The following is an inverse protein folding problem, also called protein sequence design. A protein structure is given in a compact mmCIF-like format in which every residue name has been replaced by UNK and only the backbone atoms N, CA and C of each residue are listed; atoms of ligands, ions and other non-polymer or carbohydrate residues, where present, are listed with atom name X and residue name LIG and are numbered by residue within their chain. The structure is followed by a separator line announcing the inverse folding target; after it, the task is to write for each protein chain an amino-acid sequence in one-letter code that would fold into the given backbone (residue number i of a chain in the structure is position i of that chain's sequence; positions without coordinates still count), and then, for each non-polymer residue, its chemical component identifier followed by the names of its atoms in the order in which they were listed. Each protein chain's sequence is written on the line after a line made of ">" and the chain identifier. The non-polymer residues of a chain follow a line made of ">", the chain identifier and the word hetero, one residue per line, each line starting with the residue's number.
data_IF_070126303432
#
_entry.id   IF_070126303432
#
_cell.length_a   1.000
_cell.length_b   1.000
_cell.length_c   1.000
_cell.angle_alpha   90.00
_cell.angle_beta   90.00
_cell.angle_gamma   90.00
#
_symmetry.space_group_name_H-M   'P 1'
#
loop_
_entity.id
_entity.type
_entity.pdbx_description
1 polymer ?
#
# COMPACT_ATOMS: atom_id res chain seq x y z
N UNK A 1 11.67 -12.82 -27.69
CA UNK A 1 11.59 -11.53 -26.54
C UNK A 1 10.58 -12.21 -25.10
N UNK A 2 11.43 -11.42 -24.20
CA UNK A 2 10.91 -11.71 -22.76
C UNK A 2 10.44 -10.17 -22.53
N UNK A 3 9.06 -10.14 -22.07
CA UNK A 3 8.60 -8.45 -21.33
C UNK A 3 8.39 -8.99 -20.04
N UNK A 4 8.87 -8.08 -19.31
CA UNK A 4 8.75 -7.69 -17.97
C UNK A 4 7.89 -6.69 -17.84
N UNK A 5 6.48 -6.64 -17.59
CA UNK A 5 5.05 -5.36 -17.13
C UNK A 5 5.28 -5.41 -15.50
N UNK A 6 5.63 -4.12 -15.46
CA UNK A 6 5.72 -3.57 -13.89
C UNK A 6 4.65 -2.46 -13.69
N UNK A 7 3.33 -3.00 -12.70
CA UNK A 7 2.27 -1.91 -12.51
C UNK A 7 2.91 -1.51 -11.11
N UNK A 8 2.65 -0.15 -10.85
CA UNK A 8 2.58 0.50 -9.95
C UNK A 8 4.31 0.47 -9.03
N UNK A 9 4.88 0.55 -10.52
CA UNK A 9 6.23 0.92 -9.33
C UNK A 9 7.05 1.00 -10.66
N UNK A 10 8.50 0.88 -10.19
CA UNK A 10 9.75 0.77 -10.94
C UNK A 10 10.24 1.80 -12.04
N UNK A 11 8.94 3.54 -11.75
CA UNK A 11 9.81 4.89 -12.35
C UNK A 11 11.46 5.03 -12.26
N UNK A 12 11.83 4.86 -10.86
CA UNK A 12 13.08 5.75 -10.21
C UNK A 12 13.46 3.85 -9.97
N UNK A 13 13.68 2.89 -10.69
CA UNK A 13 14.41 1.69 -10.74
C UNK A 13 15.61 1.99 -11.35
N UNK A 14 16.33 2.63 -11.93
CA UNK A 14 17.12 2.75 -12.90
C UNK A 14 17.62 1.96 -13.57
N UNK A 15 18.51 1.52 -12.42
CA UNK A 15 19.74 0.20 -12.37
C UNK A 15 19.41 -1.06 -12.48
N UNK A 16 18.08 -1.46 -11.98
CA UNK A 16 17.59 -2.60 -11.68
C UNK A 16 17.49 -2.96 -13.46
N UNK A 17 16.56 -2.08 -14.08
CA UNK A 17 16.34 -1.66 -15.38
C UNK A 17 17.15 -2.04 -16.26
N UNK A 18 18.37 -1.45 -15.76
CA UNK A 18 19.66 -1.76 -16.73
C UNK A 18 19.82 -2.87 -16.58
N UNK A 19 20.26 -3.42 -15.70
CA UNK A 19 20.75 -4.85 -15.44
C UNK A 19 19.86 -5.81 -16.42
N UNK A 20 18.40 -5.89 -16.60
CA UNK A 20 17.60 -6.21 -16.90
C UNK A 20 17.75 -6.26 -18.50
N UNK A 21 17.18 -4.99 -19.00
CA UNK A 21 17.99 -4.79 -20.32
C UNK A 21 18.88 -5.47 -21.01
N UNK A 22 19.93 -5.13 -19.76
CA UNK A 22 21.73 -5.95 -20.65
C UNK A 22 21.08 -7.78 -20.52
N UNK A 23 20.10 -8.40 -20.24
CA UNK A 23 19.72 -9.72 -20.37
C UNK A 23 19.03 -9.85 -21.49
N UNK A 24 18.47 -8.44 -22.36
CA UNK A 24 18.13 -8.73 -23.38
C UNK A 24 15.99 -8.79 -23.11
N UNK A 25 15.63 -8.52 -21.63
CA UNK A 25 14.16 -8.13 -21.49
C UNK A 25 13.82 -6.93 -21.67
N UNK A 26 12.29 -7.25 -22.53
CA UNK A 26 12.11 -5.30 -22.63
C UNK A 26 11.39 -5.24 -21.21
N UNK A 27 11.48 -4.64 -20.76
CA UNK A 27 10.50 -3.44 -19.72
C UNK A 27 9.66 -2.54 -20.02
N UNK A 28 8.21 -2.34 -19.78
CA UNK A 28 6.96 -1.96 -19.35
C UNK A 28 6.34 -1.45 -18.38
N UNK A 29 7.05 -0.12 -17.82
CA UNK A 29 6.54 0.23 -16.51
C UNK A 29 4.92 1.28 -16.55
N UNK A 30 4.21 0.66 -15.92
CA UNK A 30 3.10 1.30 -15.68
C UNK A 30 2.37 1.87 -14.26
N UNK A 31 3.25 3.19 -14.19
CA UNK A 31 2.96 3.68 -12.76
C UNK A 31 2.58 5.09 -12.81
N UNK A 32 2.69 5.74 -11.57
CA UNK A 32 2.30 7.10 -11.20
C UNK A 32 2.71 8.02 -10.08
N UNK A 33 4.09 7.22 -9.34
CA UNK A 33 5.27 7.76 -8.79
C UNK A 33 5.68 9.30 -9.52
N UNK A 34 6.22 10.41 -8.69
CA UNK A 34 6.79 11.23 -9.44
C UNK A 34 8.85 10.82 -9.65
N UNK A 35 8.61 11.19 -10.46
CA UNK A 35 9.77 10.77 -11.49
C UNK A 35 11.23 11.79 -10.98
N UNK A 36 12.49 10.96 -10.36
CA UNK A 36 13.48 11.41 -9.89
C UNK A 36 14.82 11.81 -10.89
N UNK A 37 14.32 10.91 -11.38
CA UNK A 37 15.39 10.98 -12.80
C UNK A 37 15.03 10.05 -14.60
N UNK A 38 15.60 10.54 -15.47
CA UNK A 38 15.45 9.72 -16.54
C UNK A 38 15.77 7.96 -16.50
N UNK A 39 14.85 7.27 -16.60
CA UNK A 39 15.21 6.17 -17.03
C UNK A 39 14.81 4.92 -18.31
N UNK A 40 16.37 5.36 -19.55
CA UNK A 40 16.14 4.74 -20.87
C UNK A 40 15.74 3.32 -20.80
N UNK A 41 15.80 2.77 -20.08
CA UNK A 41 16.05 1.14 -20.22
C UNK A 41 14.72 0.79 -19.97
N UNK A 42 13.81 1.78 -19.91
CA UNK A 42 12.13 1.08 -20.31
C UNK A 42 11.15 1.56 -20.84
N UNK A 43 10.35 1.24 -21.16
CA UNK A 43 9.47 2.13 -21.45
C UNK A 43 7.96 2.29 -20.70
N UNK A 44 8.20 3.62 -20.38
CA UNK A 44 7.35 4.03 -19.00
C UNK A 44 6.40 4.76 -20.05
N UNK A 45 4.97 4.17 -18.75
CA UNK A 45 4.34 5.12 -19.26
C UNK A 45 3.50 5.06 -17.66
N UNK A 46 3.39 6.47 -17.39
CA UNK A 46 3.44 7.48 -16.47
C UNK A 46 2.53 9.11 -16.58
N UNK A 47 1.36 8.87 -15.83
CA UNK A 47 0.42 10.19 -15.76
C UNK A 47 1.29 11.23 -15.07
N UNK A 48 2.32 11.25 -14.26
CA UNK A 48 3.28 12.14 -13.47
C UNK A 48 3.96 13.03 -14.54
N UNK A 49 4.76 12.01 -15.49
CA UNK A 49 5.91 12.43 -16.61
C UNK A 49 5.13 12.90 -18.29
N UNK A 50 3.81 12.73 -17.96
CA UNK A 50 3.36 12.96 -19.23
C UNK A 50 2.51 14.35 -19.28
N UNK A 51 3.71 15.10 -20.25
CA UNK A 51 3.06 16.71 -20.13
C UNK A 51 1.41 16.87 -21.31
N UNK A 52 0.99 15.96 -21.63
CA UNK A 52 -0.13 16.43 -22.20
C UNK A 52 -1.23 15.63 -21.85
N UNK A 53 -1.23 14.96 -20.66
CA UNK A 53 -1.96 13.94 -20.03
C UNK A 53 -2.21 14.95 -18.49
N UNK A 54 -3.41 15.33 -18.57
CA UNK A 54 -3.81 16.69 -17.47
C UNK A 54 -4.64 15.84 -15.80
N UNK A 55 -4.79 14.85 -15.90
CA UNK A 55 -4.99 14.27 -14.72
C UNK A 55 -3.74 13.14 -14.66
N UNK A 56 -3.57 13.91 -13.46
CA UNK A 56 -2.09 13.68 -12.49
C UNK A 56 -2.90 12.33 -10.83
N UNK A 57 -4.20 12.61 -10.90
CA UNK A 57 -4.49 11.99 -9.79
C UNK A 57 -4.97 10.47 -10.12
N UNK A 58 -4.15 9.59 -10.87
CA UNK A 58 -4.81 8.26 -10.54
C UNK A 58 -3.15 7.43 -10.12
N UNK A 59 -3.45 6.61 -9.52
CA UNK A 59 -2.37 5.40 -9.02
C UNK A 59 -2.70 4.24 -9.88
N UNK A 60 -1.53 3.55 -9.69
CA UNK A 60 -0.74 2.76 -10.91
C UNK A 60 -1.60 1.90 -11.48
N UNK A 61 -2.75 1.75 -10.51
CA UNK A 61 -3.90 0.17 -11.22
C UNK A 61 -4.76 1.45 -12.00
N UNK A 62 -4.89 2.83 -12.25
CA UNK A 62 -5.60 3.71 -12.58
C UNK A 62 -4.88 3.61 -13.78
N UNK A 63 -3.45 4.21 -13.89
CA UNK A 63 -2.22 3.97 -15.08
C UNK A 63 -2.42 2.57 -16.01
N UNK A 64 -2.77 1.24 -15.17
CA UNK A 64 -2.80 -0.11 -15.96
C UNK A 64 -4.56 0.10 -16.86
N UNK A 65 -5.43 0.30 -15.98
CA UNK A 65 -6.95 0.40 -16.33
C UNK A 65 -6.91 1.63 -18.28
N UNK A 66 -6.17 3.01 -17.88
CA UNK A 66 -5.92 4.12 -19.41
C UNK A 66 -4.95 2.62 -20.30
N UNK A 67 -3.91 1.93 -20.09
CA UNK A 67 -3.13 1.30 -20.42
C UNK A 67 -4.47 0.48 -21.37
N UNK A 68 -4.99 -0.44 -20.23
CA UNK A 68 -6.12 -1.41 -21.02
C UNK A 68 -6.97 -1.20 -21.81
N UNK A 69 -7.69 0.54 -21.85
CA UNK A 69 -8.24 0.88 -23.14
C UNK A 69 -7.87 1.38 -24.08
N UNK A 70 -6.77 1.68 -23.93
CA UNK A 70 -5.84 1.59 -25.33
C UNK A 70 -5.50 0.77 -26.15
N UNK A 71 -4.64 -0.24 -25.36
CA UNK A 71 -5.03 -1.99 -26.25
C UNK A 71 -6.23 -2.04 -26.48
N UNK A 72 -7.27 -1.78 -25.91
CA UNK A 72 -8.76 -2.65 -26.46
C UNK A 72 -9.12 -1.90 -27.67
N UNK A 73 -8.57 -0.34 -28.04
CA UNK A 73 -9.33 0.44 -28.77
C UNK A 73 -8.16 -0.01 -29.90
N UNK A 74 -6.98 0.01 -30.26
CA UNK A 74 -6.17 -0.73 -31.17
C UNK A 74 -6.53 -2.22 -31.79
N UNK A 75 -7.17 -3.39 -30.45
CA UNK A 75 -6.99 -4.60 -30.69
C UNK A 75 -8.59 -4.89 -30.87
N UNK A 76 -9.14 -3.87 -30.89
CA UNK A 76 -11.07 -4.24 -31.11
C UNK A 76 -11.59 -4.97 -29.89
N UNK A 77 -11.49 -5.02 -29.11
CA UNK A 77 -11.71 -6.00 -27.60
C UNK A 77 -12.34 -4.65 -26.72
N UNK A 78 -13.10 -5.25 -25.85
CA UNK A 78 -13.98 -4.11 -24.47
C UNK A 78 -13.39 -4.86 -23.30
N UNK A 79 -12.65 -5.51 -23.19
CA UNK A 79 -11.65 -6.29 -21.77
C UNK A 79 -11.71 -5.20 -20.16
N UNK A 80 -10.87 -3.79 -20.73
CA UNK A 80 -10.60 -3.08 -19.81
C UNK A 80 -11.88 -2.99 -18.87
N UNK A 81 -12.92 -2.63 -19.12
CA UNK A 81 -14.22 -2.50 -17.83
C UNK A 81 -14.36 -3.33 -17.13
N UNK A 82 -14.11 -4.50 -17.43
CA UNK A 82 -14.20 -5.71 -16.20
C UNK A 82 -13.56 -5.69 -15.40
N UNK A 83 -12.47 -4.62 -15.50
CA UNK A 83 -11.58 -4.23 -13.90
C UNK A 83 -11.91 -3.33 -13.27
N UNK A 84 -13.05 -2.26 -13.83
CA UNK A 84 -13.36 -1.28 -13.71
C UNK A 84 -13.65 -1.27 -11.71
N UNK A 85 -14.02 -2.16 -11.27
CA UNK A 85 -14.77 -2.49 -10.18
C UNK A 85 -12.87 -2.47 -9.25
N UNK A 86 -12.01 -2.95 -10.08
CA UNK A 86 -10.92 -3.18 -9.11
C UNK A 86 -9.62 -1.72 -9.52
N UNK A 87 -9.93 -0.78 -10.33
CA UNK A 87 -9.36 0.42 -10.34
C UNK A 87 -10.22 1.60 -9.69
N UNK A 88 -11.58 1.44 -9.32
CA UNK A 88 -11.95 2.07 -7.63
C UNK A 88 -11.36 1.74 -7.15
N UNK A 89 -11.42 0.38 -6.68
CA UNK A 89 -11.03 -0.03 -5.43
C UNK A 89 -9.54 0.43 -4.85
N UNK A 90 -8.22 0.57 -6.21
CA UNK A 90 -7.23 0.97 -6.49
C UNK A 90 -7.17 2.47 -5.99
N UNK A 91 -7.95 3.37 -6.75
CA UNK A 91 -7.73 4.49 -6.71
C UNK A 91 -8.10 5.37 -5.13
N UNK A 92 -9.42 4.79 -4.02
CA UNK A 92 -9.86 4.60 -2.99
C UNK A 92 -8.69 4.42 -2.28
N UNK A 93 -8.20 3.23 -1.97
CA UNK A 93 -6.81 2.79 -1.41
C UNK A 93 -5.72 3.53 -1.32
N UNK A 94 -5.34 4.13 -2.44
CA UNK A 94 -4.14 4.96 -2.90
C UNK A 94 -4.31 6.58 -2.59
N UNK A 95 -5.67 6.55 -1.94
CA UNK A 95 -6.23 7.89 -1.34
C UNK A 95 -5.63 8.81 -2.46
N UNK A 96 -6.19 8.53 -3.93
CA UNK A 96 -6.28 9.55 -4.61
C UNK A 96 -7.27 10.69 -4.68
N UNK A 97 -6.40 11.81 -5.38
CA UNK A 97 -7.47 13.27 -5.17
C UNK A 97 -9.18 13.11 -6.33
N UNK A 98 -10.05 12.76 -5.50
CA UNK A 98 -11.29 12.69 -6.16
C UNK A 98 -12.21 14.16 -6.60
N UNK A 99 -11.48 15.10 -6.29
CA UNK A 99 -11.64 16.50 -6.78
C UNK A 99 -11.37 16.29 -8.41
N UNK A 100 -10.26 15.24 -9.00
CA UNK A 100 -9.92 15.27 -10.47
C UNK A 100 -11.01 14.65 -10.76
N UNK A 101 -11.62 15.55 -11.81
CA UNK A 101 -13.32 14.76 -12.77
C UNK A 101 -13.04 13.35 -13.05
N UNK A 102 -12.50 13.27 -13.83
CA UNK A 102 -11.74 11.59 -14.08
C UNK A 102 -11.50 10.67 -13.18
N UNK A 103 -10.71 11.04 -12.65
CA UNK A 103 -10.75 10.11 -11.23
C UNK A 103 -12.00 9.59 -10.52
N UNK A 104 -12.94 10.44 -10.12
CA UNK A 104 -13.65 10.60 -9.73
C UNK A 104 -15.12 9.54 -10.44
N UNK A 105 -14.89 10.32 -11.89
CA UNK A 105 -15.91 9.64 -12.76
C UNK A 105 -15.71 8.21 -12.80
N UNK A 106 -14.10 7.69 -13.05
CA UNK A 106 -13.78 6.29 -13.02
C UNK A 106 -14.55 5.66 -11.56
N UNK A 107 -13.71 6.26 -10.33
CA UNK A 107 -14.12 5.28 -9.61
C UNK A 107 -15.83 5.04 -8.88
N UNK A 108 -16.73 6.00 -9.63
CA UNK A 108 -17.84 6.61 -8.91
C UNK A 108 -18.57 5.39 -10.07
N UNK A 109 -18.09 4.88 -11.24
CA UNK A 109 -18.54 4.42 -12.56
C UNK A 109 -17.76 2.36 -11.59
N UNK A 110 -16.88 2.42 -11.12
CA UNK A 110 -16.48 1.21 -10.80
C UNK A 110 -17.34 0.83 -9.50
N UNK A 111 -18.01 1.95 -8.44
CA UNK A 111 -18.63 1.22 -7.24
C UNK A 111 -19.66 0.76 -7.64
N UNK A 112 -20.47 0.98 -8.92
CA UNK A 112 -21.74 0.72 -9.45
C UNK A 112 -22.15 -0.49 -9.59
N UNK A 113 -20.92 -1.46 -10.12
CA UNK A 113 -21.24 -2.80 -10.57
C UNK A 113 -19.58 -3.32 -10.36
N UNK A 114 -19.88 -3.89 -9.13
CA UNK A 114 -18.70 -4.50 -8.99
C UNK A 114 -18.82 -6.41 -9.17
N UNK A 115 -18.29 -6.38 -9.82
CA UNK A 115 -18.23 -7.89 -10.53
C UNK A 115 -17.46 -8.57 -9.74
N UNK A 116 -16.02 -8.13 -9.33
CA UNK A 116 -14.33 -9.43 -8.96
C UNK A 116 -15.31 -9.78 -7.83
N UNK A 117 -15.30 -11.03 -7.13
CA UNK A 117 -15.91 -12.04 -6.17
C UNK A 117 -15.28 -11.78 -4.87
N UNK A 118 -13.57 -11.30 -5.15
CA UNK A 118 -12.95 -11.05 -3.83
C UNK A 118 -13.65 -10.02 -3.11
N UNK A 119 -13.54 -9.21 -3.84
CA UNK A 119 -14.12 -7.04 -3.75
C UNK A 119 -15.61 -7.61 -2.79
N UNK A 120 -16.74 -8.67 -3.73
CA UNK A 120 -17.74 -8.86 -3.09
C UNK A 120 -17.62 -9.56 -1.98
N UNK A 121 -16.81 -10.24 -1.72
CA UNK A 121 -16.34 -11.35 -0.25
C UNK A 121 -16.37 -10.07 0.60
N UNK A 122 -14.96 -9.06 0.21
CA UNK A 122 -14.61 -7.99 1.43
C UNK A 122 -15.60 -7.14 1.79
N UNK A 123 -16.76 -6.73 1.20
CA UNK A 123 -17.83 -5.83 1.48
C UNK A 123 -18.58 -6.63 2.29
N UNK A 124 -19.40 -7.68 1.92
CA UNK A 124 -19.93 -8.73 2.42
C UNK A 124 -19.29 -9.26 3.74
N UNK A 125 -18.18 -9.30 4.10
CA UNK A 125 -17.70 -9.21 5.26
C UNK A 125 -17.53 -7.95 6.45
N UNK A 126 -17.71 -7.18 6.01
CA UNK A 126 -17.68 -5.65 6.45
C UNK A 126 -19.10 -5.15 6.20
N UNK A 127 -20.64 -6.10 5.99
CA UNK A 127 -21.88 -5.56 5.69
C UNK A 127 -22.20 -5.28 7.11
N UNK A 128 -22.05 -5.23 8.34
CA UNK A 128 -22.51 -4.47 9.17
C UNK A 128 -22.04 -3.08 9.70
N UNK A 129 -20.97 -2.68 9.00
CA UNK A 129 -20.28 -1.48 8.65
C UNK A 129 -20.66 -0.49 7.43
N UNK A 130 -20.59 -1.53 6.59
CA UNK A 130 -20.97 -0.64 4.97
C UNK A 130 -22.74 -0.27 5.06
N UNK A 131 -23.30 -1.52 5.84
CA UNK A 131 -24.54 -1.38 6.11
C UNK A 131 -25.29 -1.15 4.40
N UNK A 132 -24.96 -1.74 4.09
CA UNK A 132 -25.54 -1.80 2.39
C UNK A 132 -25.67 -0.27 1.42
N UNK A 133 -24.59 0.54 2.04
CA UNK A 133 -23.84 1.66 1.00
C UNK A 133 -22.59 1.64 0.59
N UNK A 134 -22.62 1.30 -0.59
CA UNK A 134 -21.27 1.39 -1.51
C UNK A 134 -20.98 2.87 -2.08
N UNK A 135 -19.68 3.18 -1.13
CA UNK A 135 -19.69 4.49 -1.55
C UNK A 135 -17.73 4.52 -1.60
N UNK A 136 -17.41 5.63 -1.83
CA UNK A 136 -16.06 6.22 -1.82
C UNK A 136 -15.46 6.11 -0.02
N UNK A 137 -16.23 6.59 0.49
CA UNK A 137 -16.36 6.73 1.94
C UNK A 137 -16.45 5.37 2.78
N UNK A 138 -17.17 4.71 2.80
CA UNK A 138 -17.26 3.45 3.41
C UNK A 138 -15.97 2.21 2.64
N UNK A 139 -15.55 2.23 1.28
CA UNK A 139 -14.94 1.34 1.35
C UNK A 139 -13.47 1.86 1.51
N UNK A 140 -13.23 3.34 1.53
CA UNK A 140 -11.78 3.80 2.22
C UNK A 140 -11.94 3.46 3.68
N UNK A 141 -12.92 3.22 4.50
CA UNK A 141 -13.01 3.18 5.89
C UNK A 141 -12.81 1.96 5.98
N UNK A 142 -13.58 0.75 5.28
CA UNK A 142 -13.92 -0.04 5.91
C UNK A 142 -13.25 -1.65 5.33
N UNK A 143 -13.11 -1.20 4.09
CA UNK A 143 -12.36 -2.43 2.59
C UNK A 143 -11.03 -2.11 2.52
N UNK A 144 -10.44 -0.96 2.67
CA UNK A 144 -8.98 -0.38 2.13
C UNK A 144 -8.13 -0.89 3.87
N UNK A 145 -8.56 -0.41 5.22
CA UNK A 145 -8.08 -0.78 5.76
C UNK A 145 -7.48 -2.51 6.43
N UNK A 146 -8.72 -3.32 6.09
CA UNK A 146 -8.35 -5.02 6.11
C UNK A 146 -7.57 -5.49 5.16
N UNK A 147 -7.44 -4.58 3.71
CA UNK A 147 -6.54 -4.98 2.74
C UNK A 147 -5.29 -4.48 3.37
N UNK A 148 -4.95 -3.26 4.25
CA UNK A 148 -3.45 -2.85 3.94
C UNK A 148 -3.20 -3.20 5.24
N UNK A 149 -3.80 -4.31 6.16
CA UNK A 149 -3.61 -4.58 7.07
C UNK A 149 -3.12 -6.06 6.87
N UNK A 150 -3.53 -6.66 5.77
CA UNK A 150 -2.70 -8.05 5.00
C UNK A 150 -1.74 -7.81 4.08
N UNK A 151 -1.86 -6.69 3.75
CA UNK A 151 -0.10 -6.49 2.55
C UNK A 151 0.86 -6.33 3.87
N UNK A 152 0.89 -5.32 5.10
CA UNK A 152 1.45 -4.91 5.84
C UNK A 152 2.41 -6.32 6.40
N UNK A 153 1.30 -7.05 7.49
CA UNK A 153 1.42 -7.99 8.24
C UNK A 153 1.11 -9.82 8.21
N UNK A 154 0.46 -9.45 6.49
CA UNK A 154 0.04 -10.99 6.45
C UNK A 154 1.21 -11.88 6.07
N UNK A 155 1.20 -13.33 6.50
CA UNK A 155 2.13 -14.52 5.82
C UNK A 155 2.38 -13.93 4.05
N UNK A 156 3.46 -14.47 4.06
CA UNK A 156 3.42 -14.89 2.30
C UNK A 156 2.32 -15.93 1.68
N UNK A 157 1.89 -16.35 2.33
CA UNK A 157 1.05 -17.80 1.56
C UNK A 157 -0.78 -17.07 2.25
N UNK A 158 -0.48 -16.11 2.72
CA UNK A 158 -2.25 -15.24 3.04
C UNK A 158 -2.12 -14.19 1.84
N UNK A 159 -1.18 -13.43 1.59
CA UNK A 159 -0.66 -12.32 0.43
C UNK A 159 -0.96 -13.46 -0.92
N UNK A 160 -0.82 -14.15 -0.90
CA UNK A 160 -0.82 -15.19 -2.22
C UNK A 160 -1.95 -15.59 -2.67
N UNK A 161 -2.86 -16.46 -1.29
CA UNK A 161 -4.16 -16.73 -1.17
C UNK A 161 -4.80 -15.37 -1.78
N UNK A 162 -4.61 -13.96 -1.21
CA UNK A 162 -5.45 -13.08 -1.53
C UNK A 162 -5.36 -12.74 -2.96
N UNK A 163 -3.64 -12.84 -3.55
CA UNK A 163 -3.59 -12.36 -4.76
C UNK A 163 -4.50 -13.51 -5.49
N UNK A 164 -4.44 -14.85 -5.46
CA UNK A 164 -5.22 -15.55 -6.15
C UNK A 164 -6.94 -15.42 -6.16
N UNK A 165 -7.39 -14.65 -5.16
CA UNK A 165 -8.31 -14.91 -4.71
C UNK A 165 -9.05 -13.58 -5.67
N UNK A 166 -8.06 -12.58 -6.07
CA UNK A 166 -8.21 -11.38 -6.66
C UNK A 166 -8.10 -11.61 -8.38
N UNK A 167 -7.42 -12.59 -8.68
CA UNK A 167 -7.56 -13.28 -10.30
C UNK A 167 -8.45 -14.58 -10.08
N UNK A 168 -9.35 -14.32 -9.25
CA UNK A 168 -10.32 -15.52 -9.53
C UNK A 168 -10.46 -16.63 -9.80
N UNK A 169 -8.66 -17.66 -8.76
CA UNK A 169 -8.82 -18.82 -8.28
C UNK A 169 -10.08 -19.28 -8.33
N UNK A 170 -11.05 -20.07 -8.67
CA UNK A 170 -11.82 -20.60 -7.79
C UNK A 170 -11.89 -22.12 -7.05
N UNK A 171 -11.26 -21.61 -5.71
CA UNK A 171 -11.07 -22.77 -5.01
C UNK A 171 -11.78 -22.79 -3.47
N UNK A 172 -12.03 -24.34 -2.84
CA UNK A 172 -12.84 -24.41 -1.69
C UNK A 172 -11.95 -25.00 -0.65
N UNK A 173 -11.90 -24.66 0.58
CA UNK A 173 -10.88 -25.28 1.35
C UNK A 173 -12.01 -25.54 2.65
N UNK A 174 -11.72 -26.80 3.79
CA UNK A 174 -12.25 -26.93 4.68
C UNK A 174 -12.31 -26.02 5.52
N UNK A 175 -13.12 -25.70 6.19
CA UNK A 175 -12.99 -24.66 7.67
C UNK A 175 -13.68 -25.20 9.14
N UNK A 176 -13.63 -25.26 9.85
CA UNK A 176 -14.11 -25.98 10.75
C UNK A 176 -14.34 -24.35 11.83
N UNK A 177 -15.98 -24.23 11.57
CA UNK A 177 -16.43 -22.74 12.72
C UNK A 177 -16.30 -23.36 14.12
N UNK A 178 -16.10 -22.70 14.70
CA UNK A 178 -15.99 -23.02 16.22
C UNK A 178 -17.43 -22.85 16.71
N UNK A 179 -17.90 -23.63 17.68
CA UNK A 179 -18.95 -23.56 18.25
C UNK A 179 -19.58 -22.01 18.64
N UNK A 180 -20.35 -21.68 19.06
CA UNK A 180 -20.75 -20.11 19.36
C UNK A 180 -21.88 -20.37 20.60
N UNK A 181 -22.87 -19.31 21.16
CA UNK A 181 -23.76 -19.85 22.32
C UNK A 181 -24.82 -20.28 22.08
N UNK A 182 -24.51 -19.94 20.30
CA UNK A 182 -26.25 -19.93 19.73
C UNK A 182 -26.03 -21.38 18.66
N UNK A 183 -24.73 -22.02 18.28
CA UNK A 183 -24.43 -22.99 17.20
C UNK A 183 -23.70 -23.45 17.57
N UNK A 184 -23.73 -24.88 17.11
CA UNK A 184 -22.63 -25.43 17.40
C UNK A 184 -21.39 -25.43 16.52
N UNK A 185 -20.12 -26.46 16.70
CA UNK A 185 -19.30 -26.27 15.75
C UNK A 185 -19.39 -27.35 14.24
N UNK A 186 -19.09 -26.28 13.30
CA UNK A 186 -19.56 -26.93 11.90
C UNK A 186 -18.28 -27.16 10.98
N UNK A 187 -18.05 -27.99 9.95
CA UNK A 187 -17.28 -27.53 9.37
C UNK A 187 -17.86 -27.43 8.18
N UNK A 188 -17.25 -26.17 7.21
CA UNK A 188 -17.92 -26.08 6.04
C UNK A 188 -16.74 -26.09 5.19
N UNK A 189 -17.40 -25.75 3.58
CA UNK A 189 -16.56 -25.42 2.08
C UNK A 189 -16.68 -24.36 2.66
N UNK A 190 -15.34 -23.57 2.58
CA UNK A 190 -14.86 -22.28 2.20
C UNK A 190 -14.48 -21.66 0.66
N UNK A 191 -15.17 -20.64 0.44
CA UNK A 191 -14.73 -20.24 -0.97
C UNK A 191 -13.25 -19.86 -0.83
N UNK A 192 -12.11 -19.53 -1.43
CA UNK A 192 -11.07 -18.53 -1.47
C UNK A 192 -11.26 -17.04 -1.46
N UNK A 193 -12.52 -16.90 -1.84
CA UNK A 193 -12.59 -15.45 -1.55
C UNK A 193 -13.74 -14.43 0.00
N UNK A 194 -14.15 -15.83 0.47
CA UNK A 194 -14.71 -15.63 1.85
C UNK A 194 -14.04 -16.08 2.72
N UNK A 195 -12.80 -17.10 2.47
CA UNK A 195 -11.54 -17.17 3.23
C UNK A 195 -10.46 -15.89 3.14
N UNK A 196 -10.31 -15.62 1.95
CA UNK A 196 -9.23 -14.07 2.04
C UNK A 196 -10.05 -13.04 2.57
N UNK A 197 -11.40 -12.70 2.45
CA UNK A 197 -11.75 -11.42 3.33
C UNK A 197 -11.72 -11.84 4.97
N UNK A 198 -11.88 -12.96 5.42
CA UNK A 198 -11.64 -13.50 6.40
C UNK A 198 -10.41 -13.28 7.16
N UNK A 199 -9.25 -13.67 6.34
CA UNK A 199 -7.82 -13.50 6.73
C UNK A 199 -7.62 -11.84 6.93
N UNK A 200 -8.18 -10.81 5.54
CA UNK A 200 -8.02 -9.78 5.96
C UNK A 200 -8.26 -9.49 7.23
N UNK A 201 -9.59 -9.38 7.51
CA UNK A 201 -10.30 -8.66 8.56
C UNK A 201 -9.20 -9.52 10.14
N UNK A 202 -8.78 -10.60 9.81
CA UNK A 202 -8.05 -11.11 11.05
C UNK A 202 -6.26 -10.20 11.13
N UNK A 203 -5.63 -10.25 9.86
CA UNK A 203 -4.72 -9.47 9.66
C UNK A 203 -4.98 -8.04 10.34
N UNK A 204 -5.91 -7.83 9.77
CA UNK A 204 -6.33 -6.26 10.59
C UNK A 204 -6.12 -6.15 11.98
N UNK A 205 -7.14 -7.05 12.48
CA UNK A 205 -7.18 -7.22 14.11
C UNK A 205 -5.93 -7.61 14.71
N UNK A 206 -4.65 -8.40 13.99
CA UNK A 206 -3.94 -8.72 14.15
C UNK A 206 -2.41 -7.30 14.49
N UNK A 207 -3.12 -6.74 13.29
CA UNK A 207 -2.06 -5.19 13.41
C UNK A 207 -2.79 -4.05 14.13
N UNK A 208 -3.75 -3.86 14.37
CA UNK A 208 -4.31 -3.28 15.44
C UNK A 208 -3.54 -3.76 17.04
N UNK A 209 -3.91 -5.09 17.77
CA UNK A 209 -3.07 -4.89 18.63
C UNK A 209 -0.98 -5.12 18.70
N UNK A 210 -0.49 -5.37 17.49
CA UNK A 210 0.61 -4.86 17.61
C UNK A 210 0.91 -3.47 17.48
N UNK A 211 0.10 -2.61 16.81
CA UNK A 211 0.60 -1.15 17.03
C UNK A 211 0.21 -0.68 17.87
N UNK A 212 -0.84 -1.06 19.35
CA UNK A 212 -0.85 -1.14 20.20
C UNK A 212 0.17 -1.05 21.17
N UNK A 213 1.02 -1.79 20.88
CA UNK A 213 2.17 -2.67 21.90
C UNK A 213 3.15 -1.73 21.43
N UNK A 214 3.32 -1.90 20.32
CA UNK A 214 4.52 -1.03 19.70
C UNK A 214 4.28 0.42 20.53
N UNK A 215 3.04 1.41 19.98
CA UNK A 215 3.16 2.42 20.53
C UNK A 215 3.70 2.53 22.32
N UNK A 216 2.66 1.27 22.80
CA UNK A 216 3.08 2.22 24.40
C UNK A 216 4.55 1.89 24.62
N UNK A 217 5.75 0.42 23.61
CA UNK A 217 7.04 0.19 24.48
C UNK A 217 7.56 1.12 24.04
N UNK A 218 7.23 2.22 22.36
CA UNK A 218 8.02 3.55 22.35
C UNK A 218 7.54 4.47 22.97
N UNK A 219 6.11 4.42 23.43
CA UNK A 219 6.33 5.77 24.52
C UNK A 219 6.70 5.73 25.46
N UNK A 220 7.04 4.46 26.31
CA UNK A 220 7.91 4.08 27.28
C UNK A 220 9.44 4.61 27.37
N UNK A 221 9.89 4.43 26.10
CA UNK A 221 11.11 5.10 25.60
C UNK A 221 11.24 6.69 25.33
N UNK A 222 10.62 6.98 25.02
CA UNK A 222 10.19 8.45 24.43
C UNK A 222 10.24 9.01 25.63
N UNK A 223 9.63 8.75 27.07
CA UNK A 223 8.88 9.45 28.28
C UNK A 223 10.31 9.47 28.40
N UNK A 224 11.42 8.57 28.38
CA UNK A 224 12.88 8.87 28.77
C UNK A 224 13.94 9.40 28.25
N UNK A 225 13.29 10.42 27.39
CA UNK A 225 14.21 10.91 26.37
C UNK A 225 14.28 12.33 26.51
N UNK A 226 15.75 13.02 26.59
CA UNK A 226 15.95 14.91 26.72
C UNK A 226 14.16 15.41 26.54
N UNK A 227 13.82 16.39 26.71
CA UNK A 227 12.50 17.00 26.81
C UNK A 227 12.72 17.72 25.61
N UNK A 228 13.88 18.73 25.48
CA UNK A 228 14.33 19.63 24.58
C UNK A 228 14.50 19.12 23.33
N UNK A 229 14.32 18.06 22.88
CA UNK A 229 14.77 17.53 21.66
C UNK A 229 13.45 17.08 20.63
N UNK A 230 13.99 18.28 19.73
CA UNK A 230 12.86 18.25 18.63
C UNK A 230 12.53 17.66 17.58
N UNK A 231 12.75 16.71 17.54
CA UNK A 231 12.43 14.92 16.51
C UNK A 231 12.78 13.82 17.68
N UNK A 232 11.80 13.44 17.45
CA UNK A 232 11.60 12.38 18.28
C UNK A 232 12.26 11.31 17.57
N UNK A 233 13.95 10.52 18.14
CA UNK A 233 14.37 9.13 16.92
C UNK A 233 14.39 8.24 18.04
N UNK A 234 14.01 7.31 17.64
CA UNK A 234 14.03 5.86 18.61
C UNK A 234 14.58 4.53 17.55
N UNK A 235 15.49 3.90 18.51
CA UNK A 235 15.89 2.32 17.45
C UNK A 235 14.72 1.51 17.60
N UNK A 236 13.92 1.00 17.04
CA UNK A 236 12.36 -0.13 17.31
C UNK A 236 13.13 -1.16 16.31
N UNK A 237 14.42 -1.28 16.64
CA UNK A 237 14.59 -2.84 16.20
C UNK A 237 13.65 -4.39 17.08
N UNK A 238 14.03 -4.30 18.04
CA UNK A 238 13.52 -5.39 18.92
C UNK A 238 11.59 -4.59 19.43
N UNK A 239 11.35 -3.85 18.88
CA UNK A 239 9.84 -3.47 19.40
C UNK A 239 8.96 -3.35 18.12
N UNK A 240 9.12 -3.54 17.49
CA UNK A 240 8.15 -3.33 16.28
C UNK A 240 8.72 -4.09 14.76
N UNK A 241 7.53 -4.51 14.32
CA UNK A 241 8.17 -4.89 12.68
C UNK A 241 7.91 -3.82 11.79
N UNK A 242 8.64 -4.22 10.80
CA UNK A 242 9.28 -3.20 9.94
C UNK A 242 8.03 -2.25 9.27
N UNK A 243 6.89 -3.08 8.98
CA UNK A 243 5.44 -3.38 8.33
C UNK A 243 4.56 -2.13 9.01
N UNK A 244 5.08 -1.86 10.18
CA UNK A 244 4.38 -0.95 11.42
C UNK A 244 5.09 0.30 11.73
N UNK A 245 6.24 0.28 11.02
CA UNK A 245 7.48 2.14 11.83
C UNK A 245 6.66 2.91 11.10
N UNK A 246 6.32 2.90 10.09
CA UNK A 246 5.49 4.68 9.52
C UNK A 246 3.93 4.49 9.92
N UNK A 247 3.17 3.35 10.48
CA UNK A 247 1.88 3.53 11.08
C UNK A 247 2.03 3.74 12.30
N UNK A 248 3.05 3.37 13.43
CA UNK A 248 3.21 3.69 14.45
C UNK A 248 4.12 4.98 14.86
N UNK A 249 5.11 5.61 13.59
CA UNK A 249 5.51 6.91 13.53
C UNK A 249 4.15 8.17 13.78
N UNK A 250 3.49 8.11 12.93
CA UNK A 250 2.30 9.23 13.23
C UNK A 250 1.85 8.91 14.58
N UNK A 251 1.13 7.81 14.79
CA UNK A 251 0.81 7.97 16.30
C UNK A 251 1.53 8.54 17.22
N UNK A 252 2.86 8.22 17.48
CA UNK A 252 3.94 8.78 18.52
C UNK A 252 4.07 10.46 17.86
N UNK A 253 4.27 10.63 16.48
CA UNK A 253 4.28 12.15 16.42
C UNK A 253 2.97 12.46 17.18
N UNK A 254 2.07 12.25 16.43
CA UNK A 254 0.65 12.82 17.20
C UNK A 254 0.58 12.80 18.60
N UNK A 255 0.82 11.90 19.36
CA UNK A 255 0.82 12.00 20.87
C UNK A 255 2.15 12.98 21.26
N UNK A 256 2.90 12.95 20.94
CA UNK A 256 4.26 13.88 21.25
C UNK A 256 4.32 14.90 20.68
N UNK A 257 3.35 15.57 19.50
CA UNK A 257 3.20 16.28 18.59
C UNK A 257 4.92 16.88 18.63
N UNK A 258 5.30 16.29 17.70
CA UNK A 258 6.92 16.34 17.49
C UNK A 258 6.86 15.68 16.35
N UNK A 259 7.47 15.85 15.62
CA UNK A 259 8.26 14.61 14.40
C UNK A 259 8.98 13.35 14.85
N UNK A 260 8.67 12.67 13.89
CA UNK A 260 9.15 11.34 14.76
C UNK A 260 9.76 10.49 13.61
N UNK A 261 10.92 9.62 13.76
CA UNK A 261 11.56 8.87 12.88
C UNK A 261 12.09 7.53 14.18
N UNK A 262 11.04 6.39 13.22
CA UNK A 262 11.76 5.03 13.81
C UNK A 262 12.42 4.51 12.93
N UNK A 263 13.84 3.94 13.46
CA UNK A 263 14.75 3.21 12.68
C UNK A 263 14.79 1.91 13.24
N UNK A 264 14.99 0.66 12.19
CA UNK A 264 15.51 -0.86 12.41
C UNK A 264 16.63 -0.76 11.69
N UNK A 265 17.39 -1.71 12.59
CA UNK A 265 18.41 -2.56 11.82
C UNK A 265 17.89 -3.63 11.19
N UNK A 266 18.54 -3.80 10.05
CA UNK A 266 18.58 -4.57 8.94
C UNK A 266 20.02 -5.10 8.17
N UNK A 267 20.31 -6.84 8.01
CA UNK A 267 21.52 -6.60 7.24
C UNK A 267 21.44 -6.63 6.11
N UNK A 268 22.13 -5.94 5.29
CA UNK A 268 22.54 -5.41 3.97
C UNK A 268 23.37 -6.49 3.37
N UNK A 269 22.98 -7.29 2.38
CA UNK A 269 23.28 -8.87 2.04
C UNK A 269 24.20 -8.34 0.53
N UNK A 270 24.60 -7.10 0.35
CA UNK A 270 25.33 -6.73 -0.69
C UNK A 270 26.58 -5.78 0.16
N UNK A 271 26.15 -5.38 0.63
CA UNK A 271 27.70 -4.48 1.59
C UNK A 271 28.06 -5.06 2.74
N UNK A 272 27.72 -6.36 2.83
CA UNK A 272 27.47 -6.99 4.53
C UNK A 272 27.82 -6.67 5.84
N UNK A 273 27.04 -5.20 5.77
CA UNK A 273 26.85 -4.14 6.60
C UNK A 273 25.57 -4.46 7.44
N UNK A 274 25.21 -4.37 8.75
CA UNK A 274 23.97 -3.57 9.36
C UNK A 274 23.89 -2.07 8.91
N UNK A 275 23.19 -2.00 8.50
CA UNK A 275 22.47 -0.64 8.27
C UNK A 275 21.23 -0.31 9.02
N UNK A 276 20.36 0.73 8.84
CA UNK A 276 19.73 1.71 9.72
C UNK A 276 18.60 1.68 8.17
N UNK A 277 17.17 1.14 7.96
CA UNK A 277 16.05 1.82 7.45
C UNK A 277 15.08 1.93 8.82
N UNK A 278 13.90 2.54 7.85
CA UNK A 278 12.85 2.85 8.78
C UNK A 278 12.02 4.25 8.22
N UNK A 279 11.28 4.84 9.22
CA UNK A 279 9.98 5.68 8.80
C UNK A 279 10.26 6.85 9.50
N UNK A 280 10.06 7.81 8.91
CA UNK A 280 9.97 9.34 9.24
C UNK A 280 8.59 10.24 9.12
N UNK A 281 7.78 10.57 9.91
CA UNK A 281 6.65 11.36 10.39
C UNK A 281 6.77 13.05 10.49
N UNK A 282 6.01 13.19 9.87
CA UNK A 282 6.39 15.01 10.57
C UNK A 282 4.14 14.87 11.10
N UNK A 283 4.42 16.31 11.98
CA UNK A 283 2.66 16.53 12.31
C UNK A 283 2.62 16.82 11.85
N UNK A 284 0.94 17.38 12.02
CA UNK A 284 0.06 18.21 11.48
C UNK A 284 0.28 19.10 11.64
N UNK A 285 -0.29 20.66 10.53
CA UNK A 285 0.37 22.15 10.92
C UNK A 285 1.79 21.70 11.41
N UNK A 286 2.61 21.36 10.84
CA UNK A 286 4.13 21.30 11.44
C UNK A 286 4.53 22.86 10.86
N UNK A 287 4.91 24.19 11.11
CA UNK A 287 5.54 25.29 10.34
C UNK A 287 7.04 24.58 9.39
N UNK A 288 7.16 23.13 9.43
CA UNK A 288 8.31 22.81 8.82
C UNK A 288 7.07 22.18 7.06
N UNK A 289 8.17 23.16 6.36
CA UNK A 289 7.40 22.33 4.84
C UNK A 289 7.39 20.87 4.03
N UNK A 290 8.84 20.45 4.22
CA UNK A 290 9.58 20.03 3.91
C UNK A 290 10.60 18.47 4.91
N UNK A 291 10.19 18.31 5.79
CA UNK A 291 10.55 17.35 6.77
C UNK A 291 12.01 16.32 6.22
N UNK A 292 11.44 15.56 4.54
CA UNK A 292 12.56 15.00 4.56
C UNK A 292 13.71 16.02 4.16
N UNK A 293 13.10 17.68 3.29
CA UNK A 293 14.45 17.78 2.46
C UNK A 293 15.41 18.33 4.18
N UNK A 294 15.00 18.71 5.05
CA UNK A 294 15.71 19.11 6.91
C UNK A 294 16.49 17.68 6.79
N UNK A 295 15.88 16.69 6.79
CA UNK A 295 16.78 15.28 7.14
C UNK A 295 17.61 14.84 5.77
N UNK A 296 16.96 14.83 4.76
CA UNK A 296 18.08 14.84 3.66
C UNK A 296 20.00 16.09 3.54
N UNK A 297 19.28 16.87 4.08
CA UNK A 297 20.50 18.31 4.15
C UNK A 297 21.46 17.89 5.27
N UNK A 298 20.81 17.11 6.29
CA UNK A 298 21.87 16.68 7.37
C UNK A 298 23.13 15.99 6.68
N UNK A 299 23.10 15.12 5.52
CA UNK A 299 24.05 14.39 4.75
C UNK A 299 24.15 12.71 5.56
N UNK A 300 23.47 12.32 6.86
CA UNK A 300 23.40 11.13 7.58
C UNK A 300 22.40 10.19 7.03
N UNK A 301 21.46 10.92 6.69
CA UNK A 301 19.43 10.10 6.57
C UNK A 301 19.39 10.19 5.24
N UNK A 302 19.39 9.24 4.37
CA UNK A 302 18.46 9.33 2.92
C UNK A 302 16.86 9.01 2.99
N UNK A 303 16.62 9.92 3.05
CA UNK A 303 15.09 9.89 3.36
C UNK A 303 14.43 9.66 1.49
N UNK A 304 13.67 8.58 1.22
CA UNK A 304 12.93 8.49 0.31
C UNK A 304 11.21 9.00 0.22
N UNK A 305 10.85 9.25 -0.17
CA UNK A 305 8.84 9.32 -0.57
C UNK A 305 8.05 11.12 -0.26
N UNK A 306 7.43 10.95 0.45
CA UNK A 306 6.98 12.31 0.57
C UNK A 306 7.55 13.26 1.37
N UNK A 307 7.24 14.97 1.76
CA UNK A 307 8.07 15.49 2.29
C UNK A 307 8.04 15.51 3.66
N UNK A 308 6.71 14.90 3.99
CA UNK A 308 6.65 14.79 5.15
C UNK A 308 6.33 13.15 5.91
N UNK A 309 6.04 12.52 4.82
CA UNK A 309 5.96 11.02 5.31
C UNK A 309 6.90 10.28 4.27
N UNK A 310 8.17 9.63 4.98
CA UNK A 310 8.51 8.96 3.70
C UNK A 310 9.88 7.78 4.35
N UNK A 311 10.23 6.99 3.83
CA UNK A 311 10.96 5.87 4.17
C UNK A 311 12.36 6.36 4.67
N UNK A 312 13.59 5.27 5.25
CA UNK A 312 14.80 5.37 5.41
C UNK A 312 15.52 4.45 4.65
N UNK A 313 15.93 4.86 3.96
CA UNK A 313 16.98 4.20 3.23
C UNK A 313 18.82 4.36 3.34
N UNK A 314 19.31 3.22 3.91
CA UNK A 314 20.79 2.73 4.27
C UNK A 314 21.21 4.20 5.07
N UNK A 315 21.57 3.64 6.35
CA UNK A 315 21.96 4.79 7.54
C UNK A 315 23.24 4.42 7.84
#
# INVERSE_FOLDING_TARGET
>A
TKLLIIPDAGTNDTEQCRELSERGIDILILDHHESEEENPYALIVNNQMSDNYSNKDFCGAGVVYKFLQALDAETWNEFADDYLDLCALANISDVMDMRSFETRYITNLGLLNITNKCFQALIKAQDYSINGKINIHNIQWYITPILNGMIRIGSSDEKELLFRAFIEKDEFFEYKKRATKNKPAETIQESIYDRAARLCKNAKSRQDKMKEKGVKAISEVVDNLPIDDKVIMVDVSDLLDSGLTGVVAIKIAEQYNKPCILLKKHFDKKTKTTVFGGSARNIDNSPIDSFKDIVNSTGFINGKGHANAFGIVDL
#
